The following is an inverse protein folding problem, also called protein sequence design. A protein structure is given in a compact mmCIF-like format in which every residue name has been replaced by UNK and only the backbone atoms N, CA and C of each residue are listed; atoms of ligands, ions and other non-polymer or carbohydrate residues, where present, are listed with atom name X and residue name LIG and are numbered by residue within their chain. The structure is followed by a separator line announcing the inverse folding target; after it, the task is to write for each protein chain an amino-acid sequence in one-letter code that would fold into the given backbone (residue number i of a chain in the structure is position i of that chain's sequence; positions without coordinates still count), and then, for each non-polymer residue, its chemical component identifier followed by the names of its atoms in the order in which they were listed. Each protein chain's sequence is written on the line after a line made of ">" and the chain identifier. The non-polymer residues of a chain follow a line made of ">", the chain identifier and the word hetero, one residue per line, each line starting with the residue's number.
data_IF_049338553460
#
_entry.id   IF_049338553460
#
_cell.length_a   1.000
_cell.length_b   1.000
_cell.length_c   1.000
_cell.angle_alpha   90.00
_cell.angle_beta   90.00
_cell.angle_gamma   90.00
#
_symmetry.space_group_name_H-M   'P 1'
#
loop_
_entity.id
_entity.type
_entity.pdbx_description
1 polymer ?
#
# COMPACT_ATOMS: atom_id res chain seq x y z
N UNK A 1 13.53 15.23 -9.14
CA UNK A 1 13.57 16.36 -9.88
C UNK A 1 12.53 17.25 -8.82
N UNK A 2 13.16 19.15 -9.16
CA UNK A 2 11.82 20.23 -8.05
C UNK A 2 11.40 20.99 -9.54
N UNK A 3 9.92 20.10 -9.74
CA UNK A 3 8.70 20.47 -9.91
C UNK A 3 8.24 22.22 -9.46
N UNK A 4 8.02 22.81 -10.14
CA UNK A 4 7.03 24.06 -9.27
C UNK A 4 6.15 24.78 -10.30
N UNK A 5 5.00 25.53 -9.58
CA UNK A 5 4.28 25.97 -10.59
C UNK A 5 2.63 24.91 -10.99
N UNK A 6 3.03 24.04 -10.48
CA UNK A 6 1.73 22.69 -10.37
C UNK A 6 1.05 23.02 -9.55
N UNK A 7 -0.49 22.43 -10.28
CA UNK A 7 -1.81 22.75 -9.89
C UNK A 7 -1.92 21.09 -8.88
N UNK A 8 -2.04 21.67 -7.59
CA UNK A 8 -2.49 20.17 -7.31
C UNK A 8 -4.29 20.55 -7.04
N UNK A 9 -4.96 18.64 -7.79
CA UNK A 9 -6.09 19.07 -7.82
C UNK A 9 -6.53 18.02 -6.56
N UNK A 10 -7.75 18.20 -5.46
CA UNK A 10 -7.90 17.65 -4.26
C UNK A 10 -9.10 17.19 -5.02
N UNK A 11 -9.85 15.90 -4.75
CA UNK A 11 -10.66 14.69 -5.28
C UNK A 11 -11.50 15.20 -4.03
N UNK A 12 -11.13 14.57 -2.78
CA UNK A 12 -11.86 14.22 -1.33
C UNK A 12 -11.38 14.53 -0.06
N UNK A 13 -12.11 14.65 0.67
CA UNK A 13 -11.23 14.90 1.90
C UNK A 13 -12.08 14.46 2.99
N UNK A 14 -11.13 13.14 3.70
CA UNK A 14 -11.49 12.62 5.18
C UNK A 14 -11.10 13.45 6.01
N UNK A 15 -12.57 13.04 6.76
CA UNK A 15 -11.80 13.14 8.57
C UNK A 15 -11.45 12.61 9.34
N UNK A 16 -10.31 12.07 9.51
CA UNK A 16 -9.78 11.25 10.65
C UNK A 16 -9.95 11.87 12.23
N UNK A 17 -11.72 12.26 12.64
CA UNK A 17 -11.84 12.89 13.85
C UNK A 17 -11.25 12.46 14.97
N UNK A 18 -10.77 10.93 15.16
CA UNK A 18 -10.08 10.20 16.16
C UNK A 18 -8.60 10.83 16.07
N UNK A 19 -7.94 11.14 15.18
CA UNK A 19 -6.38 11.21 15.22
C UNK A 19 -6.16 12.60 14.70
N UNK A 20 -7.56 13.76 14.65
CA UNK A 20 -7.56 15.38 14.95
C UNK A 20 -6.90 15.79 13.60
N UNK A 21 -7.12 15.19 12.50
CA UNK A 21 -6.50 15.77 11.74
C UNK A 21 -7.59 15.01 10.13
N UNK A 22 -7.24 15.90 9.07
CA UNK A 22 -8.02 15.89 7.48
C UNK A 22 -6.98 15.29 6.37
N UNK A 23 -7.88 14.47 5.77
CA UNK A 23 -6.92 13.30 4.71
C UNK A 23 -7.43 14.07 3.74
N UNK A 24 -6.96 15.37 2.93
CA UNK A 24 -6.90 15.37 1.37
C UNK A 24 -6.37 14.43 0.43
N UNK A 25 -7.08 13.89 -0.38
CA UNK A 25 -6.91 13.17 -1.72
C UNK A 25 -6.83 13.69 -2.44
N UNK A 26 -5.76 13.49 -3.16
CA UNK A 26 -5.09 14.24 -4.26
C UNK A 26 -5.18 13.39 -5.33
N UNK A 27 -5.34 11.86 -5.10
CA UNK A 27 -5.68 10.96 -6.01
C UNK A 27 -5.58 9.83 -5.66
N UNK A 28 -5.67 8.69 -5.99
CA UNK A 28 -6.16 7.23 -5.53
C UNK A 28 -5.47 6.30 -4.99
N UNK A 29 -5.35 6.67 -3.43
CA UNK A 29 -4.55 6.05 -2.93
C UNK A 29 -4.93 4.81 -2.27
N UNK A 30 -4.11 3.73 -3.18
CA UNK A 30 -4.13 1.96 -2.63
C UNK A 30 -4.26 1.88 -0.99
N UNK A 31 -5.15 1.42 0.01
CA UNK A 31 -5.85 1.04 1.10
C UNK A 31 -5.08 -0.45 1.21
N UNK A 32 -5.30 -1.17 0.05
CA UNK A 32 -5.12 -2.34 0.39
C UNK A 32 -4.19 -2.78 -0.96
N UNK A 33 -3.06 -3.04 -0.99
CA UNK A 33 -3.01 -3.81 -2.17
C UNK A 33 -3.12 -5.32 -2.40
N UNK A 34 -3.26 -5.49 -4.00
CA UNK A 34 -3.68 -6.95 -4.24
C UNK A 34 -2.40 -7.84 -4.32
N UNK A 35 -3.01 -9.00 -4.40
CA UNK A 35 -1.69 -10.03 -4.61
C UNK A 35 -0.91 -9.96 -6.14
N UNK A 36 0.13 -9.81 -6.55
CA UNK A 36 0.97 -9.63 -7.71
C UNK A 36 0.52 -11.09 -8.78
N UNK A 37 0.69 -10.89 -10.04
CA UNK A 37 0.44 -11.93 -10.86
C UNK A 37 0.93 -13.82 -10.69
N UNK A 38 1.96 -13.94 -9.92
CA UNK A 38 2.58 -14.73 -9.11
C UNK A 38 2.94 -14.05 -7.76
N UNK A 39 1.36 -15.06 -6.58
CA UNK A 39 1.88 -14.22 -5.49
C UNK A 39 3.13 -15.30 -5.11
N UNK A 40 3.96 -14.60 -3.78
CA UNK A 40 5.05 -15.10 -2.96
C UNK A 40 4.62 -16.39 -2.48
N UNK A 41 2.77 -16.90 -2.04
CA UNK A 41 2.54 -17.75 -1.17
C UNK A 41 3.11 -19.43 -2.11
N UNK A 42 3.16 -18.67 -3.92
CA UNK A 42 3.28 -20.35 -4.40
C UNK A 42 4.82 -20.92 -3.84
N UNK A 43 5.57 -20.06 -3.42
CA UNK A 43 6.82 -20.46 -2.86
C UNK A 43 7.35 -20.48 -1.46
N UNK A 44 6.32 -20.74 -0.55
CA UNK A 44 6.20 -20.92 0.82
C UNK A 44 5.99 -22.22 0.48
N UNK A 45 6.97 -23.07 1.31
CA UNK A 45 7.06 -24.43 1.59
C UNK A 45 7.79 -24.54 2.91
N UNK A 46 7.20 -25.53 3.33
CA UNK A 46 8.13 -26.02 4.75
C UNK A 46 8.67 -27.54 4.39
N UNK A 47 9.76 -28.04 5.01
CA UNK A 47 10.35 -28.53 4.68
C UNK A 47 10.48 -29.87 5.75
N UNK A 48 10.55 -31.14 5.53
CA UNK A 48 10.98 -32.02 6.61
C UNK A 48 11.60 -31.57 7.90
N UNK A 49 12.21 -31.16 8.28
CA UNK A 49 13.08 -30.28 9.53
C UNK A 49 11.81 -29.23 9.85
N UNK A 50 10.62 -28.58 9.31
CA UNK A 50 10.17 -27.42 9.74
C UNK A 50 10.64 -25.94 9.49
N UNK A 51 11.74 -25.93 8.58
CA UNK A 51 12.05 -25.01 7.93
C UNK A 51 11.07 -24.08 6.95
N UNK A 52 11.26 -22.88 7.10
CA UNK A 52 10.07 -22.12 5.84
C UNK A 52 11.19 -21.90 4.74
N UNK A 53 10.85 -22.36 3.79
CA UNK A 53 10.96 -21.74 2.46
C UNK A 53 10.43 -20.90 1.81
N UNK A 54 11.33 -19.63 0.97
CA UNK A 54 10.49 -18.68 0.45
C UNK A 54 9.73 -16.99 1.27
N UNK A 55 9.24 -17.24 2.18
CA UNK A 55 9.04 -16.03 3.22
C UNK A 55 9.90 -14.74 2.97
N UNK A 56 11.28 -14.91 2.24
CA UNK A 56 11.77 -13.84 2.35
C UNK A 56 12.63 -13.86 0.56
#
# INVERSE_FOLDING_TARGET
>A
GRPTGFRITVRSCNISAGAGFIVALTGDIMKMPGLPKVPAAEKIDVDENGVISGLF
#
